data_IF_913479569581
#
_entry.id   IF_913479569581
#
_cell.length_a   1.000
_cell.length_b   1.000
_cell.length_c   1.000
_cell.angle_alpha   90.00
_cell.angle_beta   90.00
_cell.angle_gamma   90.00
#
_symmetry.space_group_name_H-M   'P 1'
#
loop_
_entity.id
_entity.type
_entity.pdbx_description
1 polymer ?
#
# COMPACT_ATOMS: atom_id res chain seq x y z
N UNK A 1 17.05 -6.43 -4.44
CA UNK A 1 16.64 -6.28 -3.28
C UNK A 1 15.64 -5.56 -2.51
N UNK A 2 15.95 -4.48 -2.66
CA UNK A 2 15.28 -3.13 -3.11
C UNK A 2 14.12 -2.83 -3.01
N UNK A 3 13.87 -3.42 -4.10
CA UNK A 3 11.85 -3.14 -4.57
C UNK A 3 11.01 -3.62 -3.75
N UNK A 4 10.87 -5.04 -3.21
CA UNK A 4 10.37 -5.58 -2.09
C UNK A 4 10.46 -4.82 -1.24
N UNK A 5 10.63 -4.18 -0.27
CA UNK A 5 11.13 -3.51 1.06
C UNK A 5 10.18 -2.59 0.49
N UNK A 6 10.36 -1.20 -0.59
CA UNK A 6 9.60 -0.20 -1.19
C UNK A 6 8.15 -0.89 -1.29
N UNK A 7 8.02 -1.80 -2.15
CA UNK A 7 6.74 -1.93 -2.35
C UNK A 7 5.58 -2.01 -0.64
N UNK A 8 6.40 -2.80 0.11
CA UNK A 8 5.58 -3.13 1.58
C UNK A 8 5.76 -1.98 2.45
N UNK A 9 6.65 -1.01 1.91
CA UNK A 9 6.97 0.65 2.65
C UNK A 9 5.78 1.18 1.96
N UNK A 10 5.68 1.21 1.05
CA UNK A 10 4.03 2.02 0.19
C UNK A 10 3.17 1.08 0.29
N UNK A 11 2.76 0.14 0.89
CA UNK A 11 1.18 -0.34 1.50
C UNK A 11 1.23 -0.03 2.91
N UNK A 12 1.71 -0.26 3.47
CA UNK A 12 2.22 0.66 4.90
C UNK A 12 1.66 1.89 5.11
N UNK A 13 2.64 2.85 4.34
CA UNK A 13 2.49 3.92 4.28
C UNK A 13 0.59 4.68 4.23
N UNK A 14 0.29 3.72 2.76
CA UNK A 14 -0.62 4.02 2.13
C UNK A 14 -2.07 3.93 3.37
N UNK A 15 -1.98 2.52 3.82
CA UNK A 15 -3.16 2.28 4.77
C UNK A 15 -2.63 3.20 5.83
N UNK A 16 -1.40 3.45 6.67
CA UNK A 16 -1.62 4.45 7.46
C UNK A 16 -2.20 5.80 7.64
N UNK A 17 -1.86 6.44 5.65
CA UNK A 17 -2.55 7.60 5.33
C UNK A 17 -3.72 7.85 5.39
N UNK A 18 -4.44 6.29 5.02
CA UNK A 18 -5.66 6.18 4.28
C UNK A 18 -6.04 6.89 3.15
N UNK A 19 -4.28 7.05 2.40
CA UNK A 19 -4.35 7.94 0.81
C UNK A 19 -3.47 7.55 0.09
N UNK A 20 -3.00 6.92 -1.13
CA UNK A 20 -2.03 6.79 -1.86
C UNK A 20 -1.43 7.96 -2.31
N UNK A 21 -1.87 9.11 -2.41
CA UNK A 21 -1.99 10.39 -2.83
C UNK A 21 -0.85 11.02 -1.61
N UNK A 22 -1.61 11.19 -0.32
CA UNK A 22 -0.72 11.37 1.14
C UNK A 22 0.69 10.22 0.85
N UNK A 23 0.75 8.76 0.57
CA UNK A 23 1.81 8.05 0.71
C UNK A 23 2.48 8.34 -0.16
N UNK A 24 2.25 9.21 -1.72
CA UNK A 24 3.63 9.15 -2.64
C UNK A 24 4.03 10.15 -2.61
N UNK A 25 3.07 11.11 -1.47
CA UNK A 25 3.93 12.80 -1.15
C UNK A 25 5.10 12.55 -0.16
N UNK A 26 5.10 11.80 0.59
CA UNK A 26 5.62 11.05 1.95
C UNK A 26 6.40 10.37 1.61
N UNK A 27 6.87 9.76 0.53
CA UNK A 27 7.83 8.65 0.20
C UNK A 27 8.21 8.89 -1.32
N UNK A 28 8.01 10.10 -1.43
CA UNK A 28 8.99 10.87 -2.83
C UNK A 28 8.57 10.27 -4.51
N UNK A 29 7.55 9.85 -4.26
CA UNK A 29 7.16 9.24 -5.41
C UNK A 29 5.64 9.99 -6.14
N UNK A 30 5.13 9.63 -7.12
CA UNK A 30 4.03 10.03 -7.73
C UNK A 30 2.94 8.86 -7.13
N UNK A 31 1.61 9.37 -7.16
CA UNK A 31 0.61 8.46 -6.77
C UNK A 31 0.36 7.38 -7.58
N UNK A 32 0.69 7.44 -8.99
CA UNK A 32 0.73 6.24 -10.11
C UNK A 32 1.76 5.09 -9.71
N UNK A 33 3.13 6.03 -9.28
CA UNK A 33 4.38 5.30 -8.65
C UNK A 33 3.81 3.88 -7.41
N UNK A 34 3.09 4.91 -6.34
CA UNK A 34 2.39 4.38 -5.12
C UNK A 34 1.58 3.04 -5.57
N UNK A 35 0.82 3.35 -6.48
CA UNK A 35 -0.57 2.40 -6.78
C UNK A 35 0.54 1.14 -7.18
N UNK A 36 1.37 1.40 -8.33
CA UNK A 36 2.26 0.65 -8.98
C UNK A 36 2.65 -0.28 -8.47
N UNK A 37 3.45 -0.05 -7.24
CA UNK A 37 4.27 -0.94 -6.06
C UNK A 37 3.33 -1.74 -5.28
N UNK A 38 2.23 -1.30 -4.99
CA UNK A 38 1.33 -2.03 -4.36
C UNK A 38 0.19 -2.74 -4.77
N UNK A 39 0.14 -2.57 -6.40
CA UNK A 39 -0.41 -3.62 -7.45
C UNK A 39 0.61 -4.68 -7.31
N UNK A 40 1.87 -4.49 -7.77
CA UNK A 40 2.87 -5.24 -8.00
C UNK A 40 3.12 -6.10 -6.87
N UNK A 41 2.96 -5.75 -5.66
CA UNK A 41 3.05 -6.41 -4.29
C UNK A 41 2.10 -7.85 -4.24
N UNK A 42 1.02 -6.90 -4.36
CA UNK A 42 -0.77 -7.95 -3.78
C UNK A 42 -0.53 -8.75 -5.13
N UNK A 43 0.20 -9.01 -6.61
CA UNK A 43 0.29 -9.58 -7.26
C UNK A 43 1.37 -10.87 -6.85
N UNK A 44 2.36 -10.10 -6.72
CA UNK A 44 3.56 -11.59 -6.30
C UNK A 44 2.90 -12.03 -4.90
N UNK A 45 2.15 -11.98 -4.36
CA UNK A 45 1.92 -12.41 -3.45
C UNK A 45 0.40 -13.54 -3.29
N UNK A 46 -0.28 -12.89 -4.35
CA UNK A 46 -1.87 -13.38 -4.52
C UNK A 46 -2.91 -12.77 -3.83
N UNK A 47 -2.75 -11.91 -2.91
CA UNK A 47 -3.58 -11.22 -1.80
C UNK A 47 -3.79 -9.72 -2.31
N UNK A 48 -5.09 -9.25 -1.94
CA UNK A 48 -5.45 -8.09 -1.91
C UNK A 48 -5.01 -7.45 -0.33
N UNK A 49 -4.03 -6.24 -0.29
CA UNK A 49 -4.30 -5.88 0.79
C UNK A 49 -4.92 -4.24 1.11
N UNK A 50 -4.93 -3.77 0.29
CA UNK A 50 -5.96 -2.56 0.43
C UNK A 50 -7.38 -2.32 -0.49
N UNK A 51 -8.31 -1.89 -0.17
CA UNK A 51 -9.50 -1.57 -0.84
C UNK A 51 -9.27 0.24 -0.66
N UNK A 52 -9.93 0.18 -2.14
CA UNK A 52 -10.71 1.85 -2.47
C UNK A 52 -11.55 2.54 -2.25
N UNK A 53 -12.09 3.00 -1.56
CA UNK A 53 -14.06 4.26 -2.05
C UNK A 53 -13.44 4.98 -1.73
N UNK A 54 -14.90 5.62 -1.73
CA UNK A 54 -15.22 7.46 -1.84
C UNK A 54 -14.41 7.80 -0.29
N UNK A 55 -14.34 6.86 0.86
CA UNK A 55 -13.58 7.66 1.94
C UNK A 55 -12.58 7.32 2.26
N UNK A 56 -11.22 6.97 0.73
CA UNK A 56 -10.41 6.30 0.32
C UNK A 56 -9.75 5.51 0.57
N UNK A 57 -8.56 5.15 1.38
CA UNK A 57 -7.98 4.18 1.51
C UNK A 57 -8.51 3.08 2.64
N UNK A 58 -8.68 1.69 2.60
CA UNK A 58 -8.91 0.89 3.89
C UNK A 58 -7.96 -0.45 3.88
N UNK A 59 -7.66 -0.96 4.57
CA UNK A 59 -7.25 -2.47 4.89
C UNK A 59 -8.13 -3.61 4.08
N UNK A 60 -7.63 -4.41 3.74
CA UNK A 60 -8.72 -6.00 3.39
C UNK A 60 -8.44 -6.38 4.73
N UNK A 61 -8.76 -7.76 4.50
CA UNK A 61 -8.72 -8.73 6.11
C UNK A 61 -7.42 -9.20 5.89
N UNK A 62 -7.10 -9.87 4.97
CA UNK A 62 -5.59 -10.19 4.53
C UNK A 62 -4.19 -8.75 4.36
N UNK A 63 -5.26 -7.82 4.23
CA UNK A 63 -4.44 -6.33 4.60
C UNK A 63 -4.16 -6.41 6.30
N UNK A 64 -5.12 -6.60 6.80
CA UNK A 64 -4.95 -6.64 8.01
C UNK A 64 -3.88 -7.36 9.01
N UNK A 65 -3.70 -8.68 8.38
CA UNK A 65 -3.24 -9.66 8.50
C UNK A 65 -1.49 -9.26 8.22
N UNK A 66 -1.38 -8.70 7.36
CA UNK A 66 0.23 -8.75 7.04
C UNK A 66 0.76 -6.90 7.35
N UNK A 67 -0.26 -6.52 7.81
CA UNK A 67 0.25 -5.56 8.72
C UNK A 67 0.91 -5.86 9.77
N UNK A 68 2.00 -5.15 10.23
CA UNK A 68 2.66 -4.90 11.86
C UNK A 68 0.91 -5.14 12.90
N UNK A 69 1.21 -6.23 13.66
CA UNK A 69 0.56 -5.88 14.69
C UNK A 69 0.87 -4.53 15.87
N UNK A 70 -0.12 -3.87 15.47
CA UNK A 70 0.11 -2.76 16.73
C UNK A 70 -0.76 -2.58 17.62
#
# INVERSE_FOLDING_TARGET
>A
MDSALMKYRAFLTAANMGSFTKAAEALGYSQSGVSRMIADLEHEWGVKLLERDRGGVRLTSEGHELAPAV
#
